data_IF_827649585254
#
_entry.id   IF_827649585254
#
_cell.length_a   1.000
_cell.length_b   1.000
_cell.length_c   1.000
_cell.angle_alpha   90.00
_cell.angle_beta   90.00
_cell.angle_gamma   90.00
#
_symmetry.space_group_name_H-M   'P 1'
#
loop_
_entity.id
_entity.type
_entity.pdbx_description
1 polymer ?
#
# COMPACT_ATOMS: atom_id res chain seq x y z
N UNK A 1 15.04 -46.59 -42.60
CA UNK A 1 13.45 -47.13 -43.65
C UNK A 1 13.25 -48.62 -42.55
N UNK A 2 11.86 -47.93 -42.23
CA UNK A 2 11.04 -49.06 -41.99
C UNK A 2 9.62 -48.65 -41.28
N UNK A 3 8.67 -49.03 -41.65
CA UNK A 3 7.00 -48.66 -41.94
C UNK A 3 6.32 -49.10 -40.34
N UNK A 4 5.44 -48.06 -40.12
CA UNK A 4 3.97 -48.52 -39.35
C UNK A 4 3.00 -49.78 -39.44
N UNK A 5 2.41 -50.39 -39.20
CA UNK A 5 0.86 -50.16 -38.18
C UNK A 5 0.69 -51.20 -36.93
N UNK A 6 -0.27 -50.32 -36.36
CA UNK A 6 -1.56 -50.30 -35.45
C UNK A 6 -1.69 -51.92 -35.10
N UNK A 7 -2.86 -51.99 -34.31
CA UNK A 7 -3.76 -51.33 -33.05
C UNK A 7 -4.11 -52.38 -31.95
N UNK A 8 -5.21 -52.76 -30.99
CA UNK A 8 -5.82 -53.46 -30.73
C UNK A 8 -6.51 -52.81 -29.01
N UNK A 9 -7.88 -53.41 -28.71
CA UNK A 9 -8.78 -52.66 -28.12
C UNK A 9 -8.84 -52.87 -26.22
N UNK A 10 -9.52 -51.92 -26.06
CA UNK A 10 -10.71 -51.73 -24.63
C UNK A 10 -10.53 -52.61 -23.29
N UNK A 11 -10.05 -52.94 -22.45
CA UNK A 11 -10.96 -52.97 -21.12
C UNK A 11 -11.08 -52.42 -20.09
N UNK A 12 -12.85 -52.10 -19.99
CA UNK A 12 -13.33 -51.39 -18.91
C UNK A 12 -13.03 -52.12 -17.48
N UNK A 13 -12.82 -51.58 -16.54
CA UNK A 13 -13.20 -51.95 -15.43
C UNK A 13 -13.19 -50.89 -14.08
N UNK A 14 -14.04 -50.89 -13.39
CA UNK A 14 -14.92 -50.40 -12.29
C UNK A 14 -14.59 -50.21 -11.24
N UNK A 15 -13.75 -49.87 -10.33
CA UNK A 15 -14.35 -49.98 -8.85
C UNK A 15 -13.58 -48.38 -8.08
N UNK A 16 -14.68 -48.65 -7.09
CA UNK A 16 -14.99 -47.37 -6.47
C UNK A 16 -14.06 -47.76 -5.35
N UNK A 17 -13.33 -46.77 -4.70
CA UNK A 17 -12.69 -46.51 -3.38
C UNK A 17 -13.28 -45.25 -2.83
N UNK A 18 -13.95 -45.59 -2.07
CA UNK A 18 -14.59 -44.63 -0.85
C UNK A 18 -13.56 -43.83 -0.54
N UNK A 19 -13.19 -42.61 -0.27
CA UNK A 19 -12.02 -42.05 0.67
C UNK A 19 -12.64 -40.76 1.07
N UNK A 20 -13.55 -40.77 2.47
CA UNK A 20 -13.56 -39.89 3.77
C UNK A 20 -12.66 -38.41 3.38
N UNK A 21 -13.58 -37.15 2.96
CA UNK A 21 -12.51 -35.92 3.87
C UNK A 21 -13.44 -35.49 4.27
N UNK A 22 -12.90 -34.85 5.49
CA UNK A 22 -13.76 -34.16 6.63
C UNK A 22 -14.44 -32.85 6.48
N UNK A 23 -15.66 -32.90 6.99
CA UNK A 23 -16.62 -31.57 7.81
C UNK A 23 -15.05 -30.36 7.76
N UNK A 24 -15.19 -29.16 6.89
CA UNK A 24 -14.04 -28.51 7.51
C UNK A 24 -14.40 -27.87 8.67
N UNK A 25 -13.75 -27.99 9.65
CA UNK A 25 -13.72 -26.67 10.83
C UNK A 25 -13.83 -25.08 10.66
N UNK A 26 -14.71 -24.15 10.76
CA UNK A 26 -14.58 -22.89 11.04
C UNK A 26 -13.18 -22.52 11.08
N UNK A 27 -12.78 -21.71 9.55
CA UNK A 27 -11.45 -20.79 10.22
C UNK A 27 -11.44 -20.06 11.54
N UNK A 28 -10.35 -19.84 12.20
CA UNK A 28 -10.62 -19.02 13.00
C UNK A 28 -10.29 -17.37 12.27
N UNK A 29 -11.59 -16.74 12.72
CA UNK A 29 -11.87 -15.57 12.59
C UNK A 29 -10.64 -14.39 12.90
N UNK A 30 -9.60 -14.56 12.30
CA UNK A 30 -8.80 -13.41 12.64
C UNK A 30 -9.25 -12.03 13.42
N UNK A 31 -8.27 -11.28 14.24
CA UNK A 31 -9.25 -10.03 15.00
C UNK A 31 -8.79 -9.07 13.79
N UNK A 32 -10.14 -8.75 13.19
CA UNK A 32 -10.45 -7.80 12.67
C UNK A 32 -9.68 -6.49 13.71
N UNK A 33 -8.34 -6.07 12.81
CA UNK A 33 -7.57 -5.24 13.74
C UNK A 33 -8.69 -3.98 13.21
N UNK A 34 -9.46 -3.23 14.08
CA UNK A 34 -10.63 -2.14 13.30
C UNK A 34 -10.00 -1.21 12.51
N UNK A 35 -10.49 -1.12 11.51
CA UNK A 35 -10.42 -1.08 10.28
C UNK A 35 -10.69 0.69 10.27
N UNK A 36 -9.62 1.54 10.31
CA UNK A 36 -10.05 3.22 10.18
C UNK A 36 -10.65 3.36 9.54
N UNK A 37 -12.21 3.81 9.27
CA UNK A 37 -13.34 3.75 8.67
C UNK A 37 -13.08 4.71 7.64
N UNK A 38 -13.50 4.04 6.27
CA UNK A 38 -13.05 5.06 5.26
C UNK A 38 -13.00 6.31 5.42
N UNK A 39 -14.13 6.83 5.19
CA UNK A 39 -14.29 8.30 5.50
C UNK A 39 -13.24 9.05 6.52
N UNK A 40 -12.52 8.63 7.42
CA UNK A 40 -11.75 8.95 8.20
C UNK A 40 -10.06 9.07 7.51
N UNK A 41 -10.00 7.93 6.85
CA UNK A 41 -9.01 7.41 5.75
C UNK A 41 -8.69 8.86 5.03
N UNK A 42 -10.28 9.68 4.32
CA UNK A 42 -10.42 10.21 3.34
C UNK A 42 -9.83 11.64 3.96
N UNK A 43 -10.73 12.02 5.20
CA UNK A 43 -10.26 13.30 5.79
C UNK A 43 -8.71 13.09 5.78
N UNK A 44 -7.71 12.47 6.30
CA UNK A 44 -6.59 12.20 6.95
C UNK A 44 -5.64 12.33 6.16
N UNK A 45 -5.59 12.01 4.37
CA UNK A 45 -5.69 12.36 3.29
C UNK A 45 -5.38 13.66 2.74
N UNK A 46 -6.65 14.34 2.87
CA UNK A 46 -6.72 15.74 2.38
C UNK A 46 -6.04 16.57 3.44
N UNK A 47 -6.01 16.43 4.24
CA UNK A 47 -5.53 17.35 5.77
C UNK A 47 -4.05 16.90 5.96
N UNK A 48 -3.36 15.92 4.95
CA UNK A 48 -2.55 15.33 4.63
C UNK A 48 -1.67 16.41 3.47
N UNK A 49 -2.59 16.77 2.94
CA UNK A 49 -2.08 17.26 1.68
C UNK A 49 -2.16 18.51 1.50
N UNK A 50 -3.01 19.12 2.56
CA UNK A 50 -3.05 20.23 2.99
C UNK A 50 -1.74 20.85 3.52
N UNK A 51 -1.86 20.15 4.74
CA UNK A 51 -0.15 20.39 5.43
C UNK A 51 0.62 20.43 4.89
N UNK A 52 1.20 19.69 3.29
CA UNK A 52 2.11 19.40 2.70
C UNK A 52 2.36 20.34 1.69
N UNK A 53 1.14 21.30 1.42
CA UNK A 53 0.77 22.71 0.26
C UNK A 53 1.54 23.62 0.84
N UNK A 54 0.86 23.99 2.57
CA UNK A 54 1.12 24.76 3.50
C UNK A 54 2.74 24.77 4.39
N UNK A 55 3.58 23.41 4.48
CA UNK A 55 4.48 23.26 4.36
C UNK A 55 5.78 23.83 3.55
N UNK A 56 5.21 23.81 2.28
CA UNK A 56 6.22 23.97 1.11
C UNK A 56 5.66 25.25 0.80
N UNK A 57 4.50 26.64 0.68
CA UNK A 57 4.76 27.86 0.86
C UNK A 57 5.66 28.44 2.31
N UNK A 58 5.42 27.58 3.52
CA UNK A 58 5.70 28.40 4.36
C UNK A 58 7.64 28.11 4.45
N UNK A 59 8.01 26.84 3.48
CA UNK A 59 9.44 26.60 3.15
C UNK A 59 9.73 27.48 2.34
N UNK A 60 9.24 28.13 1.36
CA UNK A 60 9.63 29.67 0.20
C UNK A 60 9.44 30.50 0.75
N UNK A 61 8.76 30.92 1.62
CA UNK A 61 8.88 32.23 2.74
C UNK A 61 9.90 32.03 3.59
N UNK A 62 10.25 31.29 4.12
CA UNK A 62 11.41 31.19 4.67
C UNK A 62 12.85 30.95 4.11
N UNK A 63 12.91 30.52 2.89
CA UNK A 63 14.01 30.83 1.90
C UNK A 63 14.39 32.09 1.45
N UNK A 64 13.41 32.54 1.70
CA UNK A 64 13.37 34.20 0.62
C UNK A 64 13.63 35.43 2.08
N UNK A 65 13.00 34.56 3.31
CA UNK A 65 13.41 35.56 4.24
C UNK A 65 14.90 36.41 4.23
N UNK A 66 15.26 37.54 4.35
CA UNK A 66 15.99 38.31 4.10
C UNK A 66 16.36 38.79 6.04
N UNK A 67 16.44 38.25 6.55
CA UNK A 67 16.77 38.01 8.13
C UNK A 67 18.34 37.61 8.79
N UNK A 68 19.15 38.80 9.18
CA UNK A 68 20.42 38.85 9.31
C UNK A 68 21.01 37.80 10.75
N UNK A 69 19.43 37.36 11.45
CA UNK A 69 19.32 36.80 12.97
C UNK A 69 18.64 35.70 12.46
N UNK A 70 18.51 35.09 11.19
CA UNK A 70 17.00 33.76 11.10
C UNK A 70 17.80 32.67 11.67
N UNK A 71 18.91 32.38 12.21
CA UNK A 71 19.81 31.62 12.91
C UNK A 71 19.43 31.61 14.98
N UNK A 72 19.34 33.13 15.33
CA UNK A 72 18.96 33.09 16.73
C UNK A 72 16.92 33.23 16.54
N UNK A 73 16.39 33.47 15.23
CA UNK A 73 15.08 33.74 15.98
C UNK A 73 14.52 32.02 16.05
N UNK A 74 13.64 32.06 16.98
CA UNK A 74 12.76 31.20 17.18
C UNK A 74 11.81 30.47 16.73
N UNK A 75 11.25 31.45 15.73
CA UNK A 75 10.01 31.25 15.01
C UNK A 75 10.77 30.46 13.46
N UNK A 76 12.52 30.79 13.11
CA UNK A 76 12.98 30.41 11.97
C UNK A 76 13.05 28.76 12.46
N UNK A 77 14.12 28.17 13.90
CA UNK A 77 14.16 27.04 14.34
C UNK A 77 12.95 26.24 14.25
N UNK A 78 11.70 26.82 14.78
CA UNK A 78 10.25 25.81 14.86
C UNK A 78 9.79 25.24 13.37
N UNK A 79 10.45 26.62 12.17
CA UNK A 79 10.13 26.10 11.06
C UNK A 79 10.72 25.16 10.43
N UNK A 80 12.20 25.36 10.86
CA UNK A 80 12.73 23.70 10.80
C UNK A 80 12.43 22.65 10.85
N UNK A 81 11.69 22.60 12.26
CA UNK A 81 11.43 21.07 13.16
C UNK A 81 10.50 20.80 12.31
N UNK A 82 9.45 21.95 11.78
CA UNK A 82 8.43 21.33 11.13
C UNK A 82 8.55 20.95 9.54
N UNK A 83 10.00 21.27 8.57
CA UNK A 83 10.22 20.70 7.60
C UNK A 83 10.64 19.39 8.39
N UNK A 84 11.17 18.84 9.20
CA UNK A 84 11.73 17.93 9.44
C UNK A 84 11.00 17.16 9.95
N UNK A 85 9.70 17.57 10.47
CA UNK A 85 8.75 16.71 11.16
C UNK A 85 7.77 16.19 9.59
N UNK A 86 7.20 17.14 8.97
CA UNK A 86 6.48 16.92 7.99
C UNK A 86 7.20 16.06 6.55
N UNK A 87 8.39 15.93 6.40
CA UNK A 87 9.49 14.83 6.07
C UNK A 87 9.41 13.56 5.93
N UNK A 88 9.11 13.21 7.46
CA UNK A 88 9.43 11.85 8.21
C UNK A 88 8.04 11.42 7.82
N UNK A 89 6.91 12.50 8.41
CA UNK A 89 5.54 12.00 8.03
C UNK A 89 5.26 11.55 6.53
N UNK A 90 5.74 12.40 5.46
CA UNK A 90 5.50 12.17 3.49
C UNK A 90 6.19 10.68 3.51
N UNK A 91 7.29 10.36 4.24
CA UNK A 91 7.91 9.04 4.40
C UNK A 91 7.67 7.98 4.70
N UNK A 92 6.94 8.49 5.90
CA UNK A 92 5.70 7.17 6.53
C UNK A 92 4.39 6.82 5.77
N UNK A 93 3.94 7.58 5.18
CA UNK A 93 2.77 7.63 4.22
C UNK A 93 3.01 6.74 3.23
N UNK A 94 3.83 7.46 2.71
CA UNK A 94 4.46 6.37 1.53
C UNK A 94 5.04 4.74 1.86
N UNK A 95 5.51 4.57 2.64
CA UNK A 95 5.66 3.08 3.54
C UNK A 95 3.93 2.17 3.39
N UNK A 96 2.87 2.92 3.66
CA UNK A 96 1.56 2.77 4.28
C UNK A 96 0.67 2.65 2.76
N UNK A 97 1.27 3.37 1.96
CA UNK A 97 0.51 3.86 0.38
C UNK A 97 0.16 2.18 -0.25
N UNK A 98 -0.69 1.73 -0.52
CA UNK A 98 -0.52 0.41 -1.74
C UNK A 98 0.12 0.83 -3.09
N UNK A 99 0.40 0.43 -3.20
CA UNK A 99 1.54 0.09 -4.43
C UNK A 99 0.70 0.47 -5.47
N UNK A 100 0.77 1.81 -6.32
CA UNK A 100 0.34 2.05 -7.84
C UNK A 100 0.04 0.94 -8.36
N UNK A 101 -1.40 0.35 -8.90
CA UNK A 101 -2.16 -0.58 -9.44
C UNK A 101 -1.37 0.18 -10.69
N UNK A 102 -0.68 -1.12 -11.81
CA UNK A 102 -0.10 -1.04 -12.83
C UNK A 102 -1.41 -0.67 -13.68
N UNK A 103 -1.42 0.23 -14.72
CA UNK A 103 -2.40 0.01 -15.56
C UNK A 103 -2.57 -0.75 -16.41
N UNK A 104 -3.46 -1.78 -16.33
CA UNK A 104 -3.65 -3.23 -17.18
C UNK A 104 -3.94 -2.87 -18.39
N UNK A 105 -3.06 -2.87 -19.17
CA UNK A 105 -3.42 -2.40 -20.56
C UNK A 105 -3.67 -3.29 -21.58
N UNK A 106 -5.01 -4.10 -21.40
CA UNK A 106 -5.56 -5.04 -21.68
C UNK A 106 -5.96 -4.76 -23.13
N UNK A 107 -4.93 -5.25 -24.59
CA UNK A 107 -5.77 -4.97 -25.98
C UNK A 107 -6.55 -6.03 -26.32
#
# INVERSE_FOLDING_TARGET
MASAPTPRKRAVRKAGSTQAQAIGAPAPVAPEAAAIPEEYRDELAALMQELLLKTHELSFEYSTLECEKVTECPLAQKAKELFRVVKKLTELVRKFAPPPSQPSYIR
#
